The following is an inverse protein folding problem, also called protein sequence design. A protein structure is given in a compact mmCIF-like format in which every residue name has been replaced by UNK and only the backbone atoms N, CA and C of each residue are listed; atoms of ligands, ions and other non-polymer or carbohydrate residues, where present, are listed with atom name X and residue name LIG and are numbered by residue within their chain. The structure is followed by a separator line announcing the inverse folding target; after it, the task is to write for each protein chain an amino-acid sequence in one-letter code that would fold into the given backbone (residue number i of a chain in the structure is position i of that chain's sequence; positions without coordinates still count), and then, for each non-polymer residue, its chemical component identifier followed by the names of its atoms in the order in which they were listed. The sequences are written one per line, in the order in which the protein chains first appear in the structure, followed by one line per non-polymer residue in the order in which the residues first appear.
data_IF_149041367336
#
_entry.id   IF_149041367336
#
_cell.length_a   1.000
_cell.length_b   1.000
_cell.length_c   1.000
_cell.angle_alpha   90.00
_cell.angle_beta   90.00
_cell.angle_gamma   90.00
#
_symmetry.space_group_name_H-M   'P 1'
#
loop_
_entity.id
_entity.type
_entity.pdbx_description
1 polymer ?
#
# COMPACT_ATOMS: atom_id res chain seq x y z
N UNK A 1 -9.14 -8.53 24.71
CA UNK A 1 -10.52 -8.37 24.81
C UNK A 1 -10.30 -7.01 24.37
N UNK A 2 -11.26 -6.11 23.67
CA UNK A 2 -10.56 -5.18 23.00
C UNK A 2 -10.98 -3.92 23.84
N UNK A 3 -11.09 -4.05 25.25
CA UNK A 3 -11.05 -2.88 26.31
C UNK A 3 -12.58 -2.51 25.80
N UNK A 4 -12.96 -1.10 26.59
CA UNK A 4 -14.59 -0.86 26.95
C UNK A 4 -15.09 -0.21 25.70
N UNK A 5 -14.08 0.23 24.78
CA UNK A 5 -14.34 0.74 23.76
C UNK A 5 -14.60 -0.13 22.16
N UNK A 6 -15.59 0.04 21.33
CA UNK A 6 -16.25 -0.95 20.53
C UNK A 6 -15.62 -0.15 19.31
N UNK A 7 -14.62 -1.19 18.82
CA UNK A 7 -14.38 -0.69 16.97
C UNK A 7 -14.79 -1.12 15.98
N UNK A 8 -15.24 -0.36 14.99
CA UNK A 8 -15.79 -0.67 13.67
C UNK A 8 -15.23 -0.97 12.97
N UNK A 9 -15.26 -2.10 11.65
CA UNK A 9 -14.20 -2.17 10.99
C UNK A 9 -15.03 -1.40 9.74
N UNK A 10 -14.50 -0.41 9.17
CA UNK A 10 -15.65 0.09 7.63
C UNK A 10 -14.68 -0.64 6.26
N UNK A 11 -15.82 -1.28 5.56
CA UNK A 11 -15.28 -2.29 4.32
C UNK A 11 -15.07 -0.93 2.75
N UNK A 12 -14.55 -1.51 1.76
CA UNK A 12 -14.50 -0.37 0.54
C UNK A 12 -14.65 1.19 0.65
N UNK A 13 -15.88 1.60 0.47
CA UNK A 13 -15.82 3.09 0.46
C UNK A 13 -16.63 4.00 1.44
N UNK A 14 -17.32 2.69 2.39
CA UNK A 14 -18.00 2.54 3.53
C UNK A 14 -17.46 4.17 4.35
N UNK A 15 -16.43 3.71 4.96
CA UNK A 15 -15.74 4.97 5.73
C UNK A 15 -15.57 6.33 5.38
N UNK A 16 -15.21 5.90 3.37
CA UNK A 16 -15.35 7.41 3.17
C UNK A 16 -16.77 8.72 3.45
N UNK A 17 -17.73 7.34 2.88
CA UNK A 17 -19.12 7.85 2.84
C UNK A 17 -19.13 8.24 4.43
N UNK A 18 -19.14 7.17 5.31
CA UNK A 18 -19.59 8.11 7.17
C UNK A 18 -19.09 9.31 6.95
N UNK A 19 -17.89 9.76 6.88
CA UNK A 19 -17.04 10.88 6.89
C UNK A 19 -17.97 12.12 6.24
N UNK A 20 -17.89 11.69 4.74
CA UNK A 20 -18.85 12.63 4.07
C UNK A 20 -20.32 13.12 4.45
N UNK A 21 -21.06 12.09 5.10
CA UNK A 21 -22.46 12.23 5.44
C UNK A 21 -22.43 12.32 6.99
N UNK A 22 -21.86 12.16 7.50
CA UNK A 22 -21.90 12.52 9.42
C UNK A 22 -20.94 13.52 9.64
N UNK A 23 -19.82 13.70 9.04
CA UNK A 23 -18.27 14.39 9.55
C UNK A 23 -17.84 15.34 8.54
N UNK A 24 -18.88 16.01 7.23
CA UNK A 24 -18.70 16.87 6.72
C UNK A 24 -17.16 17.90 6.52
N UNK A 25 -17.44 18.50 8.32
CA UNK A 25 -16.43 19.44 8.56
C UNK A 25 -15.09 18.85 8.67
N UNK A 26 -14.81 17.10 8.72
CA UNK A 26 -13.50 17.22 8.68
C UNK A 26 -12.90 16.93 6.70
N UNK A 27 -13.47 17.50 5.91
CA UNK A 27 -13.43 17.26 4.78
C UNK A 27 -13.04 18.77 4.09
N UNK A 28 -11.78 18.55 3.42
CA UNK A 28 -11.54 20.38 2.42
C UNK A 28 -11.43 19.55 0.95
N UNK A 29 -11.63 21.17 0.10
CA UNK A 29 -11.62 21.01 -1.29
C UNK A 29 -9.89 21.17 -1.43
N UNK A 30 -9.62 19.75 -1.86
CA UNK A 30 -8.75 19.78 -2.54
C UNK A 30 -8.57 20.17 -4.30
N UNK A 31 -8.37 21.51 -4.19
CA UNK A 31 -8.43 22.32 -5.54
C UNK A 31 -7.84 21.64 -6.94
N UNK A 32 -6.49 20.89 -6.73
CA UNK A 32 -6.28 20.27 -8.42
C UNK A 32 -7.10 19.31 -8.58
N UNK A 33 -7.96 18.74 -7.70
CA UNK A 33 -8.69 18.09 -8.29
C UNK A 33 -10.17 18.28 -8.21
N UNK A 34 -10.47 19.27 -7.96
CA UNK A 34 -12.02 19.86 -8.25
C UNK A 34 -13.17 19.00 -6.69
N UNK A 35 -12.18 17.80 -5.95
CA UNK A 35 -12.85 17.51 -4.88
C UNK A 35 -12.13 17.94 -3.37
N UNK A 36 -13.87 16.92 -2.71
CA UNK A 36 -13.53 17.32 -1.56
C UNK A 36 -12.78 16.16 -0.62
N UNK A 37 -11.82 15.90 0.05
CA UNK A 37 -11.23 14.58 0.69
C UNK A 37 -11.06 14.85 1.92
N UNK A 38 -11.13 13.93 2.34
CA UNK A 38 -10.74 13.81 3.86
C UNK A 38 -10.18 14.39 4.47
N UNK A 39 -9.70 15.28 5.34
CA UNK A 39 -8.99 16.09 5.88
C UNK A 39 -9.40 16.32 7.67
N UNK A 40 -8.33 17.09 8.21
CA UNK A 40 -8.55 17.46 9.80
C UNK A 40 -7.63 18.43 9.88
N UNK A 41 -7.84 20.15 10.42
CA UNK A 41 -7.09 20.33 10.80
C UNK A 41 -6.56 20.35 12.18
N UNK A 42 -5.28 20.74 12.37
CA UNK A 42 -4.07 20.88 13.45
C UNK A 42 -5.23 21.26 14.76
N UNK A 43 -6.33 22.53 14.89
CA UNK A 43 -6.67 22.85 15.86
C UNK A 43 -7.88 21.29 16.36
N UNK A 44 -8.62 20.45 15.17
CA UNK A 44 -9.54 19.19 15.38
C UNK A 44 -8.68 17.88 16.16
N UNK A 45 -7.66 17.50 15.79
CA UNK A 45 -6.61 16.77 16.47
C UNK A 45 -6.47 16.58 17.68
N UNK A 46 -7.91 15.47 17.69
CA UNK A 46 -7.51 15.11 19.71
C UNK A 46 -6.15 14.26 19.64
N UNK A 47 -5.97 12.87 19.35
CA UNK A 47 -4.21 12.82 19.11
C UNK A 47 -3.62 12.52 18.36
N UNK A 48 -2.17 12.58 18.01
CA UNK A 48 -1.33 12.10 16.97
C UNK A 48 -0.73 10.28 17.47
N UNK A 49 -1.23 9.00 16.60
CA UNK A 49 -0.53 8.11 16.84
C UNK A 49 0.66 7.68 15.85
N UNK A 50 1.38 8.16 16.42
CA UNK A 50 3.16 7.69 15.85
C UNK A 50 3.43 6.25 15.86
N UNK A 51 3.61 5.56 14.97
CA UNK A 51 4.10 4.20 14.49
C UNK A 51 5.51 4.03 15.33
N UNK A 52 6.30 4.80 15.48
CA UNK A 52 7.46 4.39 16.03
C UNK A 52 7.20 4.46 17.03
N UNK A 53 6.92 5.73 18.27
CA UNK A 53 6.80 5.40 19.20
C UNK A 53 5.78 4.72 19.89
N UNK A 54 4.39 4.20 19.15
CA UNK A 54 3.88 3.17 19.41
C UNK A 54 4.49 1.24 19.58
N UNK A 55 5.71 1.40 18.34
CA UNK A 55 6.62 0.40 19.14
C UNK A 55 7.20 0.54 20.14
N UNK A 56 7.73 1.17 20.47
CA UNK A 56 8.58 1.75 21.57
C UNK A 56 7.62 1.29 22.91
N UNK A 57 6.42 1.59 22.67
CA UNK A 57 5.40 1.14 23.62
C UNK A 57 5.09 -0.07 23.74
N UNK A 58 4.98 -0.26 22.63
CA UNK A 58 4.73 -1.82 22.76
C UNK A 58 5.45 -2.54 23.30
N UNK A 59 7.22 -2.91 22.75
CA UNK A 59 8.05 -3.63 23.18
C UNK A 59 7.88 -3.89 25.19
N UNK A 60 7.90 -2.94 25.63
CA UNK A 60 8.41 -1.98 26.67
C UNK A 60 6.90 -2.95 27.66
N UNK A 61 5.79 -3.83 26.76
CA UNK A 61 4.40 -4.08 27.64
C UNK A 61 5.13 -5.69 28.32
N UNK A 62 6.30 -6.64 27.61
CA UNK A 62 6.61 -8.09 28.34
C UNK A 62 5.69 -8.47 27.37
N UNK A 63 4.70 -8.98 27.22
CA UNK A 63 3.49 -9.36 27.08
C UNK A 63 3.56 -10.39 25.99
N UNK A 64 2.68 -11.79 25.78
CA UNK A 64 3.27 -12.24 24.49
C UNK A 64 3.25 -11.95 23.16
N UNK A 65 2.26 -11.08 23.07
CA UNK A 65 1.71 -9.76 21.49
C UNK A 65 3.38 -9.28 21.56
N UNK A 66 4.04 -8.23 22.47
CA UNK A 66 5.01 -6.98 22.46
C UNK A 66 6.16 -8.50 22.23
N UNK A 67 6.28 -9.62 22.82
CA UNK A 67 7.36 -10.69 22.49
C UNK A 67 7.25 -11.06 20.96
N UNK A 68 6.30 -11.63 20.41
CA UNK A 68 6.43 -11.74 18.93
C UNK A 68 6.69 -10.78 18.19
N UNK A 69 6.43 -9.54 18.16
CA UNK A 69 6.83 -8.75 17.77
C UNK A 69 8.52 -8.10 18.10
N UNK A 70 8.81 -8.47 19.20
CA UNK A 70 10.75 -8.40 19.37
C UNK A 70 11.22 -9.90 18.43
N UNK A 71 10.86 -11.03 18.35
CA UNK A 71 11.28 -12.30 17.96
C UNK A 71 10.99 -11.83 16.27
N UNK A 72 10.28 -11.39 16.00
CA UNK A 72 10.72 -10.95 14.13
C UNK A 72 11.45 -9.79 13.57
N UNK A 73 11.62 -8.70 14.72
CA UNK A 73 12.48 -7.71 14.75
C UNK A 73 13.93 -8.66 14.87
N UNK A 74 14.05 -9.56 15.95
CA UNK A 74 15.23 -9.75 15.94
C UNK A 74 15.34 -10.76 14.56
N UNK A 75 14.35 -11.68 14.15
CA UNK A 75 15.09 -12.35 13.15
C UNK A 75 15.53 -11.03 11.64
N UNK A 76 14.67 -10.16 11.51
CA UNK A 76 14.90 -9.41 10.73
C UNK A 76 16.48 -9.19 10.78
N UNK A 77 16.77 -8.20 11.92
CA UNK A 77 17.73 -7.22 12.49
C UNK A 77 19.33 -8.40 12.44
N UNK A 78 19.04 -9.75 12.54
CA UNK A 78 19.99 -10.48 13.02
C UNK A 78 20.35 -10.84 11.36
N UNK A 79 20.19 -10.53 9.76
CA UNK A 79 20.49 -10.83 8.60
C UNK A 79 20.45 -9.10 7.82
N UNK A 80 20.22 -7.89 8.75
CA UNK A 80 20.61 -6.69 7.93
C UNK A 80 21.23 -5.86 8.87
N UNK A 81 21.88 -4.68 8.05
CA UNK A 81 21.84 -3.30 8.49
C UNK A 81 20.76 -2.65 9.22
N UNK A 82 19.50 -3.06 9.30
CA UNK A 82 18.28 -2.38 9.82
C UNK A 82 18.20 -2.59 11.14
N UNK A 83 17.85 -1.29 11.67
CA UNK A 83 17.56 -1.00 12.85
C UNK A 83 16.31 -0.77 13.59
N UNK A 84 15.67 -1.05 14.89
CA UNK A 84 14.48 -0.80 15.45
C UNK A 84 14.17 0.63 14.98
N UNK A 85 14.89 1.65 14.54
CA UNK A 85 14.37 3.18 14.32
C UNK A 85 13.91 3.06 12.92
N UNK A 86 14.26 1.84 11.85
CA UNK A 86 13.56 1.91 10.86
C UNK A 86 12.22 1.27 10.39
N UNK A 87 11.41 0.77 11.77
CA UNK A 87 10.52 0.45 11.80
C UNK A 87 9.02 1.27 12.58
N UNK A 88 8.00 0.86 12.64
CA UNK A 88 6.95 1.22 13.53
C UNK A 88 5.80 0.26 13.53
N UNK A 89 4.96 0.62 14.31
CA UNK A 89 3.58 -0.42 13.82
C UNK A 89 2.27 0.50 13.45
N UNK A 90 1.48 -0.76 12.98
CA UNK A 90 -0.02 0.14 13.03
C UNK A 90 -0.81 -0.66 13.15
N UNK A 91 -1.74 -0.22 12.93
CA UNK A 91 -3.36 -0.98 12.99
C UNK A 91 -3.74 -1.54 14.71
N UNK A 92 -3.95 -2.97 15.06
CA UNK A 92 -4.32 -3.31 16.07
C UNK A 92 -3.21 -3.44 17.32
N UNK A 93 -2.29 -2.67 16.86
CA UNK A 93 -0.80 -3.21 17.93
C UNK A 93 -0.37 -1.46 18.23
N UNK A 94 -0.92 -0.39 17.18
CA UNK A 94 -0.67 0.97 17.57
C UNK A 94 -1.63 1.43 18.62
N UNK A 95 -2.72 0.81 18.29
CA UNK A 95 -3.95 1.40 18.72
C UNK A 95 -3.93 0.68 20.22
N UNK A 96 -3.50 -0.30 20.62
CA UNK A 96 -3.51 -0.93 21.63
C UNK A 96 -4.92 -1.97 21.63
N UNK A 97 -5.26 -2.19 21.12
CA UNK A 97 -6.83 -3.62 21.33
C UNK A 97 -6.57 -4.94 20.65
N UNK A 98 -5.08 -5.22 20.17
CA UNK A 98 -4.86 -6.15 19.63
C UNK A 98 -5.29 -7.72 20.29
N UNK A 99 -5.41 -8.70 19.72
CA UNK A 99 -5.69 -10.20 20.07
C UNK A 99 -4.69 -10.65 20.01
N UNK A 100 -3.94 -11.64 21.35
CA UNK A 100 -3.30 -12.38 21.42
C UNK A 100 -3.53 -13.69 20.14
N UNK A 101 -4.20 -14.39 20.32
CA UNK A 101 -5.01 -15.09 19.26
C UNK A 101 -5.46 -14.64 18.22
N UNK A 102 -5.76 -13.48 17.71
CA UNK A 102 -6.34 -13.02 16.28
C UNK A 102 -5.78 -12.42 15.30
N UNK A 103 -4.54 -11.03 16.06
CA UNK A 103 -4.18 -9.92 15.60
C UNK A 103 -2.90 -10.37 14.71
N UNK A 104 -2.75 -9.89 13.85
CA UNK A 104 -1.29 -10.22 12.72
C UNK A 104 -0.52 -8.57 13.61
N UNK A 105 1.10 -9.17 13.23
CA UNK A 105 1.87 -8.41 13.16
C UNK A 105 2.23 -7.25 12.06
N UNK A 106 1.81 -6.08 12.68
CA UNK A 106 1.68 -4.97 11.48
C UNK A 106 2.30 -3.70 11.99
N UNK A 107 3.59 -3.80 10.58
CA UNK A 107 4.40 -3.07 11.01
C UNK A 107 4.84 -2.01 9.85
N UNK A 108 5.40 -0.72 9.99
CA UNK A 108 5.75 -0.12 8.79
C UNK A 108 7.28 0.21 8.48
N UNK A 109 7.75 0.49 7.79
CA UNK A 109 9.47 0.41 7.52
C UNK A 109 9.67 1.31 6.95
N UNK A 110 10.43 2.22 7.25
CA UNK A 110 10.33 3.71 6.58
C UNK A 110 11.82 3.98 6.02
N UNK A 111 11.67 4.43 4.49
CA UNK A 111 12.57 4.81 3.71
C UNK A 111 12.76 3.60 2.59
N UNK A 112 13.12 4.38 1.27
CA UNK A 112 13.39 3.65 0.00
C UNK A 112 14.86 2.81 0.03
N UNK A 113 15.81 2.69 0.76
CA UNK A 113 17.00 1.88 0.83
C UNK A 113 16.43 1.16 2.13
N UNK A 114 15.77 1.46 2.95
CA UNK A 114 14.97 0.57 3.93
C UNK A 114 14.29 -0.76 3.45
N UNK A 115 13.69 -0.15 2.66
CA UNK A 115 12.73 -1.10 2.31
C UNK A 115 13.22 -1.85 0.93
N UNK A 116 14.01 -1.72 0.46
CA UNK A 116 14.88 -2.45 -0.95
C UNK A 116 15.99 -3.65 0.28
N UNK A 117 16.37 -3.23 1.49
CA UNK A 117 17.08 -4.14 1.98
C UNK A 117 16.50 -4.81 2.81
N UNK A 118 15.10 -4.82 3.74
CA UNK A 118 14.23 -5.56 4.03
C UNK A 118 13.78 -6.42 2.98
N UNK A 119 13.34 -6.24 2.05
CA UNK A 119 12.91 -6.94 0.23
C UNK A 119 14.18 -8.32 0.44
N UNK A 120 15.72 -7.84 0.55
CA UNK A 120 16.34 -8.62 0.47
C UNK A 120 16.44 -9.50 1.35
N UNK A 121 16.42 -9.40 2.41
CA UNK A 121 16.41 -9.80 3.87
C UNK A 121 15.31 -10.68 3.99
N UNK A 122 14.21 -10.56 3.60
CA UNK A 122 13.14 -11.58 3.24
C UNK A 122 12.94 -12.52 2.17
N UNK A 123 13.42 -12.11 1.25
CA UNK A 123 13.29 -13.16 0.32
C UNK A 123 14.53 -14.35 0.77
N UNK A 124 15.77 -13.75 1.40
CA UNK A 124 16.97 -14.71 1.87
C UNK A 124 15.93 -15.65 3.35
N UNK A 125 15.00 -15.23 3.80
CA UNK A 125 14.68 -15.86 5.44
C UNK A 125 13.70 -16.73 4.79
N UNK A 126 12.94 -16.06 3.46
CA UNK A 126 12.14 -17.60 3.07
C UNK A 126 12.51 -18.30 2.31
N UNK A 127 13.66 -18.08 1.96
CA UNK A 127 14.43 -19.06 1.23
C UNK A 127 15.35 -20.18 1.95
N UNK A 128 15.37 -19.50 3.22
CA UNK A 128 16.25 -20.91 4.02
C UNK A 128 14.90 -21.38 4.61
N UNK A 129 13.99 -20.79 4.81
CA UNK A 129 12.70 -21.45 5.85
C UNK A 129 12.82 -20.91 7.33
N UNK A 130 13.63 -19.67 7.16
CA UNK A 130 13.45 -19.03 8.75
C UNK A 130 12.10 -18.72 8.98
N UNK A 131 11.31 -18.05 7.83
CA UNK A 131 10.37 -17.41 7.71
C UNK A 131 9.16 -17.72 6.59
N UNK A 132 7.93 -17.79 6.16
CA UNK A 132 7.21 -18.42 4.95
C UNK A 132 6.48 -17.34 4.72
N UNK A 133 6.90 -16.89 2.42
CA UNK A 133 5.97 -16.02 2.40
C UNK A 133 4.80 -16.44 2.52
N UNK A 134 3.49 -15.23 2.72
CA UNK A 134 2.02 -15.62 3.33
C UNK A 134 1.50 -15.98 1.76
N UNK A 135 2.06 -15.85 0.86
CA UNK A 135 0.77 -16.07 -0.40
C UNK A 135 2.28 -17.80 -1.41
N UNK A 136 2.46 -18.26 -0.32
CA UNK A 136 3.02 -19.45 -1.37
C UNK A 136 2.18 -20.54 -1.36
N UNK A 137 1.17 -20.52 -0.28
CA UNK A 137 0.01 -21.38 0.03
C UNK A 137 -0.93 -20.48 -0.15
N UNK A 138 -2.12 -20.29 -0.82
CA UNK A 138 -3.06 -19.48 -0.02
C UNK A 138 -4.19 -20.54 -0.10
N UNK A 139 -5.45 -20.33 0.78
CA UNK A 139 -6.65 -20.46 0.67
C UNK A 139 -7.18 -20.12 -0.27
N UNK A 140 -7.80 -20.09 -1.44
CA UNK A 140 -9.01 -19.98 -2.09
C UNK A 140 -10.35 -19.47 -1.91
N UNK A 141 -10.62 -19.99 -0.85
CA UNK A 141 -11.94 -19.78 0.13
C UNK A 141 -12.13 -18.53 0.49
N UNK A 142 -11.04 -17.63 1.43
CA UNK A 142 -10.59 -16.72 1.75
C UNK A 142 -11.21 -15.42 0.52
N UNK A 143 -11.34 -15.22 -0.91
CA UNK A 143 -11.66 -14.95 -2.29
C UNK A 143 -13.00 -14.90 -2.68
N UNK A 144 -13.71 -15.41 -2.04
CA UNK A 144 -14.89 -16.41 -2.69
C UNK A 144 -15.80 -14.86 -3.03
N UNK A 145 -14.98 -13.44 -2.75
CA UNK A 145 -15.67 -12.30 -3.56
C UNK A 145 -14.69 -11.65 -4.06
N UNK A 146 -13.83 -12.33 -4.88
CA UNK A 146 -13.18 -11.73 -6.10
C UNK A 146 -13.98 -11.15 -7.36
N UNK A 147 -14.15 -9.79 -7.58
CA UNK A 147 -14.93 -9.14 -8.43
C UNK A 147 -13.80 -8.05 -9.58
N UNK A 148 -12.65 -8.27 -9.44
CA UNK A 148 -11.39 -7.39 -10.76
C UNK A 148 -12.10 -8.58 -11.66
N UNK A 149 -12.43 -7.86 -12.72
CA UNK A 149 -12.85 -8.28 -14.04
C UNK A 149 -11.48 -9.15 -14.84
N UNK A 150 -10.63 -7.95 -14.70
CA UNK A 150 -9.37 -7.65 -15.59
C UNK A 150 -8.20 -8.03 -15.05
N UNK A 151 -8.52 -8.72 -13.73
CA UNK A 151 -7.09 -8.95 -12.80
C UNK A 151 -7.72 -10.65 -12.32
N UNK A 152 -6.97 -11.81 -12.67
CA UNK A 152 -7.76 -12.91 -11.58
C UNK A 152 -6.76 -13.27 -10.42
N UNK A 153 -7.54 -14.28 -9.55
CA UNK A 153 -7.26 -14.42 -8.22
C UNK A 153 -5.63 -14.54 -8.32
N UNK A 154 -5.19 -15.59 -9.36
CA UNK A 154 -4.04 -16.24 -9.73
C UNK A 154 -2.83 -15.17 -10.13
N UNK A 155 -3.17 -14.27 -10.84
CA UNK A 155 -2.33 -13.30 -11.03
C UNK A 155 -2.09 -11.98 -9.73
N UNK A 156 -3.20 -12.32 -8.76
CA UNK A 156 -3.27 -11.31 -7.83
C UNK A 156 -2.37 -12.02 -6.74
N UNK A 157 -2.20 -13.35 -6.55
CA UNK A 157 -1.68 -14.02 -5.28
C UNK A 157 -0.04 -14.19 -5.66
N UNK A 158 0.20 -14.29 -7.55
CA UNK A 158 1.44 -14.05 -8.06
C UNK A 158 2.22 -12.93 -7.61
N UNK A 159 1.45 -11.73 -7.91
CA UNK A 159 2.12 -10.22 -7.56
C UNK A 159 1.89 -10.23 -6.03
N UNK A 160 0.91 -10.47 -5.08
CA UNK A 160 1.69 -10.68 -3.99
C UNK A 160 2.49 -10.94 -2.97
N UNK A 161 2.64 -12.21 -3.80
CA UNK A 161 4.05 -12.94 -3.73
C UNK A 161 5.41 -12.68 -3.68
N UNK A 162 5.33 -11.57 -4.95
CA UNK A 162 6.53 -11.28 -6.03
C UNK A 162 6.93 -9.98 -4.66
N UNK A 163 5.70 -9.29 -3.92
CA UNK A 163 6.14 -7.73 -2.85
C UNK A 163 7.02 -8.19 -1.40
N UNK A 164 6.90 -9.30 -1.04
CA UNK A 164 7.74 -9.94 -0.02
C UNK A 164 7.61 -9.53 0.62
N UNK A 165 7.21 -8.30 1.06
CA UNK A 165 6.65 -7.81 2.33
C UNK A 165 5.40 -8.38 3.41
N UNK A 166 4.93 -9.64 2.93
CA UNK A 166 3.93 -10.37 3.52
C UNK A 166 4.72 -11.80 3.81
N UNK A 167 4.40 -11.48 5.32
CA UNK A 167 4.82 -13.39 5.57
C UNK A 167 4.43 -14.01 7.01
N UNK A 168 4.58 -14.78 7.56
CA UNK A 168 4.01 -16.10 8.40
C UNK A 168 5.44 -16.42 9.03
N UNK A 169 5.17 -15.74 10.40
CA UNK A 169 6.42 -16.32 11.69
C UNK A 169 6.11 -17.50 12.79
N UNK A 170 6.25 -18.96 12.43
CA UNK A 170 5.96 -19.72 13.86
C UNK A 170 6.48 -18.95 15.47
N UNK A 171 5.81 -17.89 15.82
CA UNK A 171 5.97 -17.35 17.26
C UNK A 171 6.12 -18.16 18.22
N UNK A 172 7.33 -18.23 18.88
CA UNK A 172 7.26 -19.30 20.16
C UNK A 172 6.46 -18.50 20.69
N UNK A 173 6.48 -17.38 21.44
CA UNK A 173 5.68 -16.27 22.60
C UNK A 173 4.28 -16.44 22.32
N UNK A 174 3.63 -16.66 21.00
CA UNK A 174 2.35 -16.61 21.31
C UNK A 174 1.87 -18.37 20.85
N UNK A 175 2.97 -19.15 20.76
CA UNK A 175 2.59 -20.46 20.23
C UNK A 175 1.71 -20.90 19.05
N UNK A 176 1.96 -19.68 17.86
CA UNK A 176 0.86 -20.38 16.76
C UNK A 176 1.68 -19.42 16.13
N UNK A 177 1.44 -20.30 14.54
CA UNK A 177 2.01 -19.31 13.29
C UNK A 177 1.15 -17.89 13.23
N UNK A 178 1.80 -16.56 13.69
CA UNK A 178 1.24 -15.28 13.14
C UNK A 178 1.74 -14.33 11.69
N UNK A 179 0.40 -14.03 11.17
CA UNK A 179 1.05 -13.29 9.78
C UNK A 179 2.06 -11.89 10.30
N UNK A 180 2.66 -11.16 9.46
CA UNK A 180 3.23 -10.00 9.41
C UNK A 180 2.92 -9.47 7.88
N UNK A 181 3.01 -8.24 7.70
CA UNK A 181 3.42 -7.05 6.89
C UNK A 181 4.51 -5.97 7.48
N UNK A 182 4.99 -5.42 6.11
CA UNK A 182 5.57 -4.42 6.21
C UNK A 182 5.20 -3.38 5.45
N UNK A 183 4.64 -2.09 6.07
CA UNK A 183 4.23 -1.66 5.12
C UNK A 183 4.82 -0.15 4.81
N UNK A 184 5.24 -0.07 3.53
CA UNK A 184 6.25 1.11 3.19
C UNK A 184 5.60 2.16 3.34
N UNK A 185 6.68 3.26 4.22
CA UNK A 185 6.35 4.80 4.71
C UNK A 185 7.40 5.37 3.93
N UNK A 186 7.53 6.58 3.13
CA UNK A 186 8.53 7.64 2.73
C UNK A 186 8.81 8.15 4.58
N UNK A 187 10.78 8.61 4.20
CA UNK A 187 11.04 9.24 5.36
C UNK A 187 10.66 10.92 4.66
N UNK A 188 10.50 11.37 5.86
CA UNK A 188 10.29 13.25 6.02
C UNK A 188 11.43 13.67 4.73
N UNK A 189 12.35 13.38 4.61
CA UNK A 189 12.97 13.63 3.44
C UNK A 189 13.17 13.19 1.89
N UNK A 190 12.89 12.27 2.15
CA UNK A 190 12.14 11.25 0.78
C UNK A 190 10.48 11.80 0.10
N UNK A 191 10.15 12.86 0.93
CA UNK A 191 8.63 13.22 0.35
C UNK A 191 8.72 14.28 -0.44
N UNK A 192 8.36 14.58 -1.80
CA UNK A 192 8.35 15.31 -2.13
C UNK A 192 7.16 16.43 -2.94
N UNK A 193 6.73 17.10 -2.31
CA UNK A 193 5.29 17.68 -2.81
C UNK A 193 4.93 18.10 -4.20
N UNK A 194 5.03 17.31 -5.07
CA UNK A 194 4.71 17.45 -6.42
C UNK A 194 3.14 18.07 -7.09
N UNK A 195 2.35 18.30 -5.90
CA UNK A 195 0.89 19.27 -6.20
C UNK A 195 1.44 21.17 -5.32
N UNK A 196 1.56 21.36 -6.22
CA UNK A 196 1.46 23.27 -6.24
C UNK A 196 0.35 23.73 -6.42
N UNK A 197 -0.05 24.94 -5.89
CA UNK A 197 -1.41 25.57 -6.11
C UNK A 197 -1.45 25.84 -7.99
N UNK A 198 -0.74 25.27 -8.75
CA UNK A 198 -1.11 26.22 -10.48
C UNK A 198 -1.44 24.59 -10.79
N UNK A 199 -1.14 23.30 -9.78
CA UNK A 199 -1.43 22.27 -10.74
C UNK A 199 -3.22 22.19 -10.94
N UNK A 200 -3.43 21.53 -11.96
CA UNK A 200 -4.66 20.75 -12.12
C UNK A 200 -4.78 19.47 -13.10
N UNK A 201 -5.85 19.11 -12.82
CA UNK A 201 -6.02 17.78 -13.38
C UNK A 201 -7.35 17.33 -14.05
N UNK A 202 -7.24 17.05 -15.34
CA UNK A 202 -8.65 16.97 -16.41
C UNK A 202 -8.85 15.47 -16.60
N UNK A 203 -9.75 14.86 -16.17
CA UNK A 203 -9.85 13.34 -16.50
C UNK A 203 -10.55 13.28 -17.91
N UNK A 204 -9.96 12.12 -19.13
CA UNK A 204 -9.68 12.26 -20.16
C UNK A 204 -11.00 11.26 -20.69
N UNK A 205 -10.84 10.16 -19.99
CA UNK A 205 -11.16 9.28 -19.55
C UNK A 205 -10.78 7.37 -19.63
N UNK A 206 -11.64 6.46 -19.50
CA UNK A 206 -10.80 5.32 -19.65
C UNK A 206 -10.41 4.59 -20.87
N UNK A 207 -9.20 4.10 -20.00
CA UNK A 207 -7.85 3.82 -21.27
C UNK A 207 -7.76 2.07 -20.83
N UNK A 208 -7.07 1.15 -21.98
CA UNK A 208 -6.41 0.20 -21.91
C UNK A 208 -4.76 0.42 -22.49
N UNK A 209 -4.12 -0.20 -22.22
CA UNK A 209 -2.54 -0.32 -22.68
C UNK A 209 -2.00 -1.00 -21.82
N UNK A 210 -0.54 -1.25 -22.90
CA UNK A 210 0.40 -2.22 -22.34
C UNK A 210 1.57 -0.77 -22.70
N UNK A 211 1.58 -0.84 -21.19
CA UNK A 211 3.18 0.15 -20.73
C UNK A 211 4.33 -1.10 -20.54
N UNK A 212 5.81 -0.31 -20.57
CA UNK A 212 7.15 -0.26 -20.09
C UNK A 212 7.21 0.73 -18.91
N UNK A 213 7.82 -0.32 -17.58
CA UNK A 213 7.65 0.31 -16.30
C UNK A 213 9.10 1.18 -16.35
N UNK A 214 9.30 2.34 -16.89
CA UNK A 214 10.99 2.80 -16.97
C UNK A 214 11.60 3.38 -15.43
N UNK A 215 10.22 3.44 -13.97
CA UNK A 215 10.74 3.53 -13.17
C UNK A 215 9.50 3.12 -12.12
N UNK A 216 10.22 2.52 -11.45
CA UNK A 216 9.19 2.18 -10.14
C UNK A 216 9.52 2.35 -8.65
N UNK A 217 10.45 3.39 -8.61
CA UNK A 217 11.26 3.80 -7.07
C UNK A 217 10.06 4.25 -6.04
N UNK A 218 9.05 4.99 -6.82
CA UNK A 218 7.52 5.12 -5.62
C UNK A 218 6.47 3.76 -6.24
N UNK A 219 6.75 2.62 -6.69
CA UNK A 219 5.81 1.50 -6.69
C UNK A 219 4.97 1.29 -5.10
N UNK A 220 6.28 1.13 -4.58
CA UNK A 220 5.86 0.95 -3.02
C UNK A 220 4.72 1.81 -2.12
N UNK A 221 5.11 3.19 -2.07
CA UNK A 221 4.25 3.92 -1.61
C UNK A 221 2.99 3.82 -1.92
N UNK A 222 2.08 4.72 -1.09
CA UNK A 222 0.80 4.91 -1.02
C UNK A 222 0.98 6.90 -1.49
N UNK A 223 0.28 7.54 -2.71
CA UNK A 223 0.15 6.62 -4.04
C UNK A 223 1.15 5.93 -4.73
N UNK A 224 0.92 5.14 -5.47
CA UNK A 224 2.03 3.98 -6.21
C UNK A 224 2.45 4.94 -7.38
N UNK A 225 3.55 4.93 -7.52
CA UNK A 225 3.77 5.73 -8.70
C UNK A 225 4.82 4.77 -9.53
N UNK A 226 4.31 4.69 -10.92
CA UNK A 226 5.22 4.06 -11.94
C UNK A 226 5.81 4.94 -13.12
N UNK A 227 6.50 5.59 -13.80
CA UNK A 227 7.25 6.15 -14.83
C UNK A 227 7.40 5.14 -15.88
N UNK A 228 6.44 5.39 -16.58
CA UNK A 228 5.94 4.71 -17.69
C UNK A 228 6.20 4.91 -19.30
N UNK A 229 6.61 3.71 -20.10
CA UNK A 229 6.46 4.08 -21.71
C UNK A 229 5.26 3.76 -22.37
N UNK A 230 4.60 3.99 -22.88
CA UNK A 230 3.31 3.34 -23.80
C UNK A 230 4.15 2.80 -24.99
N UNK A 231 3.74 1.25 -24.93
CA UNK A 231 3.82 0.27 -25.49
C UNK A 231 2.75 -0.13 -26.89
N UNK A 232 1.73 0.05 -26.44
CA UNK A 232 0.70 -0.38 -27.14
C UNK A 232 -0.62 0.31 -26.55
N UNK A 233 -1.65 1.20 -27.57
CA UNK A 233 -3.04 1.33 -27.15
C UNK A 233 -3.42 0.39 -27.21
N UNK A 234 -4.48 -0.66 -26.19
CA UNK A 234 -5.10 -1.40 -26.37
C UNK A 234 -6.84 -0.49 -26.97
N UNK A 235 -7.12 0.24 -26.01
CA UNK A 235 -8.49 0.76 -26.14
C UNK A 235 -8.39 2.49 -25.53
N UNK A 236 -8.80 3.66 -26.28
CA UNK A 236 -8.91 4.26 -25.55
C UNK A 236 -8.83 5.68 -26.52
N UNK A 237 -8.15 6.86 -26.63
CA UNK A 237 -8.02 8.15 -27.40
C UNK A 237 -6.85 7.48 -28.08
N UNK A 238 -6.91 7.88 -29.41
CA UNK A 238 -5.57 7.79 -30.41
C UNK A 238 -4.27 8.86 -30.04
N UNK A 239 -4.62 9.96 -29.19
CA UNK A 239 -3.79 10.79 -28.87
C UNK A 239 -3.05 10.55 -27.33
N UNK A 240 -3.86 9.49 -26.73
CA UNK A 240 -3.26 9.13 -25.60
C UNK A 240 -1.70 8.80 -25.57
N UNK A 241 -1.09 8.83 -24.74
CA UNK A 241 1.00 8.95 -24.67
C UNK A 241 0.65 8.98 -23.03
N UNK A 242 0.26 8.20 -22.17
CA UNK A 242 0.90 8.35 -20.48
C UNK A 242 2.00 7.75 -20.51
N UNK A 243 2.99 8.94 -19.56
CA UNK A 243 4.06 8.86 -18.85
C UNK A 243 4.54 8.74 -17.72
N UNK A 244 3.16 8.21 -16.75
CA UNK A 244 2.82 7.92 -15.31
C UNK A 244 1.72 7.10 -15.31
N UNK A 245 1.84 5.83 -14.25
CA UNK A 245 0.67 5.37 -13.99
C UNK A 245 1.03 5.91 -12.16
N UNK A 246 -0.78 5.93 -11.95
CA UNK A 246 -0.59 6.73 -10.29
C UNK A 246 -1.86 5.72 -10.01
N UNK A 247 -1.80 4.87 -8.82
CA UNK A 247 -2.59 3.80 -8.14
C UNK A 247 -2.66 4.09 -6.78
N UNK A 248 -3.87 4.50 -6.39
CA UNK A 248 -4.45 4.98 -5.19
C UNK A 248 -5.22 3.54 -4.44
N UNK A 249 -4.99 2.54 -5.44
CA UNK A 249 -5.58 0.96 -4.96
C UNK A 249 -4.24 0.18 -4.43
N UNK A 250 -4.44 -0.39 -3.13
CA UNK A 250 -3.12 -1.11 -2.57
C UNK A 250 -2.89 -2.30 -3.45
N UNK A 251 -4.16 -2.79 -3.68
CA UNK A 251 -3.68 -3.93 -4.63
C UNK A 251 -2.61 -3.73 -5.58
N UNK A 252 -2.77 -2.87 -6.43
CA UNK A 252 -1.39 -2.63 -7.50
C UNK A 252 -0.22 -1.69 -7.22
N UNK A 253 0.08 -1.83 -5.91
CA UNK A 253 1.23 -1.22 -5.13
C UNK A 253 2.64 -2.31 -5.93
N UNK A 254 3.89 -2.05 -6.08
CA UNK A 254 4.89 -3.00 -6.48
C UNK A 254 4.49 -4.35 -7.49
N UNK A 255 3.61 -3.99 -8.46
CA UNK A 255 3.21 -5.01 -9.13
C UNK A 255 4.28 -4.93 -10.12
N UNK A 256 4.88 -4.05 -10.97
CA UNK A 256 5.39 -3.92 -11.89
C UNK A 256 7.21 -3.25 -11.42
N UNK A 257 8.28 -3.70 -11.94
CA UNK A 257 9.17 -3.33 -11.82
C UNK A 257 10.13 -3.08 -13.02
N UNK A 258 11.05 -1.84 -12.77
CA UNK A 258 11.90 -1.45 -14.28
C UNK A 258 12.39 -2.27 -15.08
N UNK A 259 12.16 -1.98 -16.22
CA UNK A 259 12.30 -2.89 -17.55
C UNK A 259 11.02 -3.85 -17.90
N UNK A 260 9.72 -4.35 -16.75
CA UNK A 260 8.44 -4.95 -16.95
C UNK A 260 7.63 -4.05 -17.97
N UNK A 261 7.14 -4.98 -19.05
CA UNK A 261 5.97 -4.86 -19.65
C UNK A 261 4.56 -5.11 -19.03
N UNK A 262 3.89 -4.20 -18.69
CA UNK A 262 2.13 -4.62 -17.74
C UNK A 262 0.99 -4.11 -18.93
N UNK A 263 -0.06 -4.53 -18.32
CA UNK A 263 -1.24 -4.51 -19.00
C UNK A 263 -2.12 -3.32 -17.82
N UNK A 264 -2.44 -2.12 -18.05
CA UNK A 264 -3.18 -1.36 -17.15
C UNK A 264 -4.39 -0.68 -18.03
N UNK A 265 -5.65 -0.60 -17.09
CA UNK A 265 -6.90 -0.38 -17.39
C UNK A 265 -7.08 0.65 -16.56
N UNK A 266 -7.48 2.11 -16.85
CA UNK A 266 -7.45 3.07 -15.87
C UNK A 266 -7.98 4.67 -16.32
N UNK A 267 -8.15 5.31 -15.76
CA UNK A 267 -8.79 6.63 -16.09
C UNK A 267 -7.39 7.52 -17.06
N UNK A 268 -7.06 8.01 -18.00
CA UNK A 268 -6.42 8.92 -18.89
C UNK A 268 -6.78 10.42 -17.97
N UNK A 269 -5.88 10.60 -17.35
CA UNK A 269 -5.81 12.16 -17.13
C UNK A 269 -4.79 12.95 -17.71
N UNK A 270 -5.20 14.25 -17.85
CA UNK A 270 -4.24 15.28 -18.65
C UNK A 270 -3.67 16.10 -17.20
N UNK A 271 -2.38 16.34 -16.61
CA UNK A 271 -2.01 16.89 -15.78
C UNK A 271 -1.76 17.86 -16.06
N UNK A 272 -1.79 19.50 -15.82
CA UNK A 272 -1.57 20.64 -16.40
C UNK A 272 -0.69 21.35 -14.86
N UNK A 273 0.46 21.67 -15.09
CA UNK A 273 1.13 22.19 -13.93
C UNK A 273 2.19 23.33 -14.68
N UNK A 274 2.71 24.36 -14.34
CA UNK A 274 3.91 25.44 -14.18
C UNK A 274 4.22 25.77 -15.58
N UNK A 275 2.62 25.65 -16.45
CA UNK A 275 2.96 25.32 -18.11
C UNK A 275 3.41 24.30 -18.78
N UNK A 276 3.17 23.17 -18.21
CA UNK A 276 3.86 22.09 -18.75
C UNK A 276 2.52 21.07 -18.22
N UNK A 277 2.32 20.72 -19.34
CA UNK A 277 1.68 19.28 -18.92
C UNK A 277 1.64 17.67 -19.82
N UNK A 278 1.21 16.80 -18.90
CA UNK A 278 1.74 15.22 -19.46
C UNK A 278 0.58 14.48 -19.13
N UNK A 279 0.53 13.17 -19.49
CA UNK A 279 -0.38 12.44 -19.65
C UNK A 279 -0.33 11.31 -18.29
N UNK A 280 -1.20 10.81 -17.25
CA UNK A 280 -1.03 9.80 -16.64
C UNK A 280 -2.25 8.48 -16.68
N UNK A 281 -2.69 7.54 -16.53
CA UNK A 281 -3.11 6.85 -15.75
C UNK A 281 -3.56 6.74 -14.45
N UNK A 282 -4.39 7.05 -14.01
CA UNK A 282 -4.82 7.16 -12.58
C UNK A 282 -5.75 5.68 -12.48
N UNK A 283 -5.35 5.23 -11.05
CA UNK A 283 -6.39 3.32 -10.59
C UNK A 283 -6.78 4.21 -9.17
N UNK A 284 -8.12 4.55 -9.15
CA UNK A 284 -8.75 4.53 -7.64
C UNK A 284 -9.76 4.32 -7.74
N UNK A 285 -10.26 4.72 -6.75
CA UNK A 285 -11.88 4.22 -6.56
C UNK A 285 -13.36 5.14 -6.88
N UNK A 286 -13.79 4.67 -7.80
CA UNK A 286 -14.49 5.23 -8.43
C UNK A 286 -15.36 4.59 -9.37
N UNK A 287 -16.02 5.11 -10.58
CA UNK A 287 -16.74 4.22 -11.31
C UNK A 287 -15.68 3.34 -12.49
N UNK A 288 -16.35 2.09 -12.54
CA UNK A 288 -15.30 0.75 -13.18
C UNK A 288 -14.32 0.29 -12.44
N UNK A 289 -14.18 0.74 -11.04
CA UNK A 289 -13.01 0.07 -9.90
C UNK A 289 -12.80 -1.25 -10.11
N UNK A 290 -13.72 -2.09 -10.71
CA UNK A 290 -13.61 -3.69 -10.83
C UNK A 290 -12.73 -4.01 -12.28
N UNK A 291 -13.11 -2.95 -12.90
CA UNK A 291 -12.33 -3.42 -14.17
C UNK A 291 -11.16 -2.50 -14.17
N UNK A 292 -10.52 -1.76 -13.09
CA UNK A 292 -9.37 -1.20 -13.36
C UNK A 292 -8.40 -2.50 -13.50
N UNK A 293 -6.68 -2.33 -13.72
CA UNK A 293 -5.82 -3.42 -13.36
C UNK A 293 -4.68 -2.50 -13.73
N UNK A 294 -3.32 -3.40 -12.93
CA UNK A 294 -2.42 -3.05 -13.39
C UNK A 294 -1.40 -4.29 -12.74
N UNK A 295 -1.08 -4.99 -14.28
CA UNK A 295 -0.23 -6.20 -13.86
C UNK A 295 0.10 -6.80 -14.61
N UNK A 296 1.42 -7.91 -14.39
CA UNK A 296 2.35 -7.99 -15.82
C UNK A 296 2.06 -9.02 -16.66
N UNK A 297 2.44 -8.15 -18.12
CA UNK A 297 1.99 -9.49 -19.35
C UNK A 297 3.46 -10.18 -18.98
N UNK A 298 2.73 -11.47 -19.11
CA UNK A 298 3.35 -12.96 -19.41
C UNK A 298 3.21 -13.51 -20.61
N UNK A 299 4.06 -13.23 -21.64
CA UNK A 299 4.52 -14.23 -22.71
C UNK A 299 4.09 -15.52 -22.32
#
# INVERSE_FOLDING_TARGET
DGGPVKYYKFYEDEGLRFVLERYPQYTTLLKPLGLRVVAVSEEEVAEVRDPQKGLLKLVEKGDPMSKAVEELLQVVEGSSKLTYKCFGVFGSLLHDFYRVDLSDLDFTVYGMSELKELREVLSELYSEGSLRNEFEVVDSSKFSRWRFKNYTLGEYVYHQWRKLIYGVIESKSLGRPVKFEFEPVLKWDEIINEYSDDYEVECLGFVEALVEVVDDRYSPFMPSKYGVELVELISGFRDANPTRVVSYVEEFRMQLFEGEVGFVAGWLEEVRCGGRSFQQIVLTRRERYYDQVLKLVRG
#
